data_IF_332804064290
#
_entry.id   IF_332804064290
#
_cell.length_a   1.000
_cell.length_b   1.000
_cell.length_c   1.000
_cell.angle_alpha   90.00
_cell.angle_beta   90.00
_cell.angle_gamma   90.00
#
_symmetry.space_group_name_H-M   'P 1'
#
loop_
_entity.id
_entity.type
_entity.pdbx_description
1 polymer ?
#
# COMPACT_ATOMS: atom_id res chain seq x y z
N UNK A 1 -9.65 -24.33 8.92
CA UNK A 1 -10.18 -23.48 7.90
C UNK A 1 -10.26 -21.88 7.60
N UNK A 2 -8.71 -21.47 7.42
CA UNK A 2 -8.46 -20.02 7.82
C UNK A 2 -8.83 -19.26 6.59
N UNK A 3 -9.64 -18.44 6.98
CA UNK A 3 -10.10 -17.75 6.02
C UNK A 3 -8.87 -16.01 5.91
N UNK A 4 -8.94 -16.18 4.52
CA UNK A 4 -8.05 -14.71 4.84
C UNK A 4 -9.43 -13.75 4.63
N UNK A 5 -9.13 -12.98 5.85
CA UNK A 5 -10.16 -11.84 6.05
C UNK A 5 -9.70 -10.78 6.02
N UNK A 6 -9.37 -10.57 4.59
CA UNK A 6 -9.18 -9.05 4.01
C UNK A 6 -10.03 -7.81 3.81
N UNK A 7 -10.34 -6.88 3.81
CA UNK A 7 -11.26 -5.88 4.23
C UNK A 7 -11.88 -5.58 5.01
N UNK A 8 -13.15 -6.47 4.53
CA UNK A 8 -14.34 -6.55 5.34
C UNK A 8 -14.38 -6.57 6.92
N UNK A 9 -13.24 -7.33 7.47
CA UNK A 9 -13.15 -7.30 9.02
C UNK A 9 -12.71 -6.15 9.60
N UNK A 10 -11.63 -5.33 9.34
CA UNK A 10 -11.91 -3.82 9.74
C UNK A 10 -12.96 -3.23 10.05
N UNK A 11 -13.74 -3.10 9.20
CA UNK A 11 -14.67 -2.04 8.04
C UNK A 11 -15.99 -2.76 9.64
N UNK A 12 -16.39 -4.29 9.58
CA UNK A 12 -17.40 -4.57 10.44
C UNK A 12 -16.67 -3.82 12.11
N UNK A 13 -15.80 -4.20 12.18
CA UNK A 13 -15.49 -3.80 13.65
C UNK A 13 -15.22 -2.24 13.87
N UNK A 14 -15.41 -1.27 12.68
CA UNK A 14 -15.52 -0.50 12.97
C UNK A 14 -17.56 0.49 12.69
N UNK A 15 -17.60 -0.29 12.54
CA UNK A 15 -19.29 -0.38 12.55
C UNK A 15 -19.81 -0.54 13.75
N UNK A 16 -19.49 -1.47 13.85
CA UNK A 16 -19.97 -2.97 14.90
C UNK A 16 -19.57 -2.55 16.82
N UNK A 17 -18.65 -1.01 16.92
CA UNK A 17 -18.06 -0.57 17.87
C UNK A 17 -17.23 -1.25 18.38
N UNK A 18 -16.54 -2.45 17.94
CA UNK A 18 -15.88 -3.53 18.60
C UNK A 18 -14.31 -3.32 18.32
N UNK A 19 -14.08 -1.46 18.54
CA UNK A 19 -12.61 -1.18 19.37
C UNK A 19 -13.09 -0.63 20.92
N UNK A 20 -14.55 -0.58 21.59
CA UNK A 20 -14.47 0.03 22.57
C UNK A 20 -14.16 -1.11 23.50
N UNK A 21 -13.88 -1.09 24.88
CA UNK A 21 -13.38 -1.41 26.20
C UNK A 21 -14.05 -2.70 26.17
N UNK A 22 -13.63 -3.92 26.34
CA UNK A 22 -12.30 -4.02 26.65
C UNK A 22 -11.11 -4.41 25.53
N UNK A 23 -11.43 -4.52 24.33
CA UNK A 23 -10.39 -4.83 23.04
C UNK A 23 -9.72 -3.62 22.51
N UNK A 24 -9.80 -2.24 23.61
CA UNK A 24 -8.95 -1.86 22.79
C UNK A 24 -7.24 -1.91 22.29
N UNK A 25 -6.83 -2.43 23.47
CA UNK A 25 -5.14 -3.13 23.09
C UNK A 25 -5.17 -4.24 21.15
N UNK A 26 -5.98 -4.47 20.99
CA UNK A 26 -6.21 -5.50 19.79
C UNK A 26 -5.85 -4.28 18.28
N UNK A 27 -6.78 -3.31 19.24
CA UNK A 27 -7.04 -2.28 18.12
C UNK A 27 -5.38 -1.47 18.06
N UNK A 28 -4.79 -1.45 19.26
CA UNK A 28 -3.50 -0.12 19.37
C UNK A 28 -2.43 -1.25 18.85
N UNK A 29 -3.10 -2.73 19.09
CA UNK A 29 -1.54 -3.40 18.11
C UNK A 29 -1.72 -3.40 16.96
N UNK A 30 -3.31 -3.29 16.72
CA UNK A 30 -3.12 -3.52 14.89
C UNK A 30 -2.42 -1.98 14.17
N UNK A 31 -2.35 -0.98 14.86
CA UNK A 31 -1.88 0.26 14.04
C UNK A 31 -0.65 0.17 14.74
N UNK A 32 0.20 -0.32 15.97
CA UNK A 32 1.52 -0.86 15.96
C UNK A 32 1.86 -1.57 14.73
N UNK A 33 1.06 -2.88 14.37
CA UNK A 33 1.89 -3.80 13.36
C UNK A 33 1.63 -3.16 11.85
N UNK A 34 0.71 -1.93 11.87
CA UNK A 34 1.29 -0.88 10.53
C UNK A 34 1.96 -0.45 10.30
N UNK A 35 2.48 0.13 11.56
CA UNK A 35 4.11 1.03 11.34
C UNK A 35 5.55 0.41 11.55
N UNK A 36 4.96 -1.26 11.91
CA UNK A 36 6.26 -1.45 12.29
C UNK A 36 6.80 -2.35 10.73
N UNK A 37 5.62 -3.07 9.98
CA UNK A 37 6.04 -3.29 8.65
C UNK A 37 6.19 -1.91 7.88
N UNK A 38 5.50 -0.67 7.56
CA UNK A 38 5.97 0.19 6.86
C UNK A 38 7.88 0.71 7.02
N UNK A 39 7.92 0.11 8.35
CA UNK A 39 9.24 0.98 8.65
C UNK A 39 10.49 -0.56 8.16
N UNK A 40 9.83 -1.80 8.31
CA UNK A 40 10.73 -2.72 7.92
C UNK A 40 10.82 -2.91 6.25
N UNK A 41 9.60 -2.64 6.16
CA UNK A 41 9.07 -2.51 3.81
C UNK A 41 10.48 -1.35 3.42
N UNK A 42 10.03 -0.40 3.83
CA UNK A 42 10.84 0.85 3.51
C UNK A 42 12.61 0.83 3.65
N UNK A 43 12.53 0.14 4.67
CA UNK A 43 14.68 -0.07 4.87
C UNK A 43 14.76 -0.79 3.85
N UNK A 44 14.35 -1.99 2.83
CA UNK A 44 14.88 -2.94 2.53
C UNK A 44 15.55 -2.29 1.21
N UNK A 45 15.22 -1.12 0.62
CA UNK A 45 15.73 -0.18 -0.41
C UNK A 45 17.43 0.05 0.04
N UNK A 46 17.92 0.36 1.14
CA UNK A 46 18.94 0.66 2.00
C UNK A 46 20.13 -0.59 1.66
N UNK A 47 19.43 -1.65 1.46
CA UNK A 47 20.58 -3.11 1.16
C UNK A 47 20.79 -3.12 -0.09
N UNK A 48 20.66 -1.87 -1.07
CA UNK A 48 21.16 -1.68 -2.19
C UNK A 48 22.33 -0.59 -2.43
N UNK A 49 24.03 -1.42 -2.23
CA UNK A 49 24.90 -0.34 -2.68
C UNK A 49 24.95 0.34 -3.54
N UNK A 50 25.21 1.93 -3.50
CA UNK A 50 25.44 2.76 -3.96
C UNK A 50 23.84 4.16 -4.51
N UNK A 51 23.14 3.25 -4.59
CA UNK A 51 21.80 4.10 -4.59
C UNK A 51 20.61 3.94 -3.44
N UNK A 52 20.87 2.71 -2.49
CA UNK A 52 19.87 2.78 -1.79
C UNK A 52 20.17 3.79 -0.49
N UNK A 53 20.89 4.45 -0.24
CA UNK A 53 20.96 5.54 1.08
C UNK A 53 20.00 6.99 0.63
N UNK A 54 20.20 7.26 -0.88
CA UNK A 54 19.12 8.57 -1.54
C UNK A 54 18.02 7.74 -1.39
N UNK A 55 17.37 6.66 -2.18
CA UNK A 55 16.09 6.14 -2.68
C UNK A 55 15.82 6.04 -1.34
N UNK A 56 16.30 5.45 -0.39
CA UNK A 56 15.33 5.76 0.92
C UNK A 56 14.63 7.19 2.05
N UNK A 57 16.38 7.98 1.59
CA UNK A 57 15.91 9.38 1.64
C UNK A 57 14.43 10.13 1.04
N UNK A 58 14.88 10.00 -0.39
CA UNK A 58 13.80 10.27 -1.18
C UNK A 58 12.28 9.58 -0.95
N UNK A 59 12.05 8.49 -0.56
CA UNK A 59 10.82 7.83 0.02
C UNK A 59 9.94 8.11 0.88
N UNK A 60 11.13 8.73 2.17
CA UNK A 60 11.02 9.01 3.87
C UNK A 60 10.73 10.56 3.96
N UNK A 61 11.58 10.95 3.08
CA UNK A 61 11.61 12.12 3.06
C UNK A 61 12.10 13.42 4.55
N UNK A 62 12.77 12.40 5.25
CA UNK A 62 13.53 12.40 6.97
C UNK A 62 14.71 11.65 6.69
N UNK A 63 15.07 11.12 7.77
CA UNK A 63 16.44 10.49 8.84
C UNK A 63 15.74 9.39 9.01
N UNK A 64 13.96 9.30 9.23
CA UNK A 64 13.43 8.18 9.98
C UNK A 64 12.15 8.09 9.50
N UNK A 65 11.09 7.12 9.08
CA UNK A 65 9.96 7.00 9.46
C UNK A 65 8.89 7.84 10.27
N UNK A 66 7.76 8.74 9.68
CA UNK A 66 7.18 9.66 10.65
C UNK A 66 5.64 10.45 9.44
N UNK A 67 5.52 11.47 9.99
CA UNK A 67 4.37 12.41 9.42
C UNK A 67 4.92 12.59 7.71
N UNK A 68 5.88 13.25 7.65
CA UNK A 68 6.07 13.27 6.03
C UNK A 68 6.44 11.92 5.42
N UNK A 69 6.54 10.91 5.64
CA UNK A 69 6.63 10.01 4.96
C UNK A 69 5.13 9.17 5.28
N UNK A 70 4.29 9.53 5.72
CA UNK A 70 2.73 9.28 5.87
C UNK A 70 2.24 10.16 4.79
N UNK A 71 1.94 11.41 4.61
CA UNK A 71 1.40 12.31 3.56
C UNK A 71 2.16 11.69 2.36
N UNK A 72 3.54 11.25 2.38
CA UNK A 72 3.93 11.15 0.90
C UNK A 72 3.29 9.67 0.35
N UNK A 73 3.49 8.52 1.45
CA UNK A 73 2.59 7.55 0.89
C UNK A 73 1.40 7.88 0.53
N UNK A 74 0.57 8.20 1.13
CA UNK A 74 -0.82 9.31 1.21
C UNK A 74 -1.09 9.82 -0.45
N UNK A 75 -0.16 10.61 -1.19
CA UNK A 75 0.06 11.26 -2.16
C UNK A 75 0.18 10.33 -3.36
N UNK A 76 1.33 9.50 -3.53
CA UNK A 76 1.51 8.33 -4.12
C UNK A 76 0.33 7.60 -4.24
N UNK A 77 -0.42 6.84 -3.36
CA UNK A 77 -1.22 5.56 -2.91
C UNK A 77 -2.69 7.01 -3.85
N UNK A 78 -3.11 7.84 -3.37
CA UNK A 78 -4.46 7.95 -3.95
C UNK A 78 -4.11 9.22 -5.04
N UNK A 79 -3.02 9.36 -5.54
CA UNK A 79 -2.87 10.20 -6.85
C UNK A 79 -2.36 9.76 -7.88
N UNK A 80 -1.03 9.42 -7.88
CA UNK A 80 -0.05 8.90 -8.30
C UNK A 80 0.08 7.48 -8.89
N UNK A 81 -0.41 6.79 -8.35
CA UNK A 81 -1.04 4.98 -8.82
C UNK A 81 -2.14 4.99 -9.17
N UNK A 82 -2.89 5.45 -8.72
CA UNK A 82 -4.68 5.45 -9.51
C UNK A 82 -3.94 6.13 -10.69
N UNK A 83 -4.03 7.58 -10.83
CA UNK A 83 -3.28 7.95 -12.46
C UNK A 83 -2.88 7.06 -13.00
N UNK A 84 -1.32 6.41 -12.94
CA UNK A 84 -1.04 5.69 -13.47
C UNK A 84 -1.63 4.49 -14.18
N UNK A 85 -2.21 3.86 -13.14
CA UNK A 85 -3.02 2.46 -13.13
C UNK A 85 -4.22 2.94 -14.70
N UNK A 86 -5.02 3.82 -14.31
CA UNK A 86 -5.71 4.30 -15.42
C UNK A 86 -5.04 4.68 -16.93
N UNK A 87 -3.91 5.15 -17.11
CA UNK A 87 -3.38 5.18 -18.50
C UNK A 87 -2.67 4.17 -18.66
N UNK A 88 -1.80 3.32 -18.02
CA UNK A 88 -2.10 1.70 -17.97
C UNK A 88 -3.13 0.99 -18.81
N UNK A 89 -4.51 1.68 -17.92
CA UNK A 89 -5.12 0.76 -18.48
C UNK A 89 -6.07 0.75 -19.85
N UNK A 90 -5.65 2.42 -19.68
CA UNK A 90 -6.17 3.16 -21.23
C UNK A 90 -4.97 2.70 -22.28
N UNK A 91 -4.04 2.45 -21.87
CA UNK A 91 -3.19 1.82 -23.62
C UNK A 91 -3.58 0.52 -23.40
N UNK A 92 -3.41 -0.57 -22.31
CA UNK A 92 -3.54 -2.22 -22.36
C UNK A 92 -4.81 -2.54 -23.21
N UNK A 93 -6.31 -1.77 -22.88
CA UNK A 93 -7.43 -1.94 -23.76
C UNK A 93 -7.45 -2.03 -25.13
N UNK A 94 -6.75 -0.70 -25.82
CA UNK A 94 -6.84 -0.55 -27.39
C UNK A 94 -5.39 -2.14 -27.77
N UNK A 95 -4.52 -2.36 -26.94
CA UNK A 95 -3.39 -3.09 -27.65
C UNK A 95 -4.42 -4.20 -27.69
N UNK A 96 -4.89 -4.95 -26.57
CA UNK A 96 -6.01 -6.00 -27.05
C UNK A 96 -6.78 -5.32 -27.93
N UNK A 97 -7.64 -4.29 -28.37
CA UNK A 97 -8.65 -4.13 -28.92
C UNK A 97 -7.98 -4.87 -30.85
N UNK A 98 -6.84 -3.96 -30.67
CA UNK A 98 -5.72 -4.30 -31.97
C UNK A 98 -5.18 -5.61 -32.06
N UNK A 99 -5.27 -6.08 -31.55
CA UNK A 99 -4.17 -7.73 -31.05
C UNK A 99 -5.46 -8.93 -31.47
N UNK A 100 -6.92 -8.55 -31.85
CA UNK A 100 -8.45 -9.40 -31.82
C UNK A 100 -7.49 -10.74 -31.93
N UNK A 101 -8.01 -11.21 -30.86
CA UNK A 101 -7.81 -12.79 -30.13
C UNK A 101 -7.82 -13.76 -31.37
N UNK A 102 -7.12 -14.13 -31.51
CA UNK A 102 -6.90 -15.91 -32.59
C UNK A 102 -7.58 -15.65 -34.00
N UNK A 103 -7.26 -15.84 -34.93
CA UNK A 103 -7.86 -16.38 -35.81
C UNK A 103 -8.29 -17.73 -35.50
N UNK A 104 -9.63 -18.03 -36.83
CA UNK A 104 -10.23 -19.51 -36.44
C UNK A 104 -9.42 -20.80 -36.78
N UNK A 105 -9.90 -21.61 -35.86
CA UNK A 105 -9.07 -23.13 -35.71
C UNK A 105 -9.91 -23.75 -36.65
#
# INVERSE_FOLDING_TARGET
MVVPKGSFSVFRVYLTGGFKKPRELTWVAGDQIGYWVVKIVTGVPDAIPVIGSPLVELLHGSASVGQFTLTRFYSLHTFLLPLLTVVFMLMHFPMIRKQRIFGPL
#
